data_IF_820273857029
#
_entry.id   IF_820273857029
#
_cell.length_a   1.000
_cell.length_b   1.000
_cell.length_c   1.000
_cell.angle_alpha   90.00
_cell.angle_beta   90.00
_cell.angle_gamma   90.00
#
_symmetry.space_group_name_H-M   'P 1'
#
loop_
_entity.id
_entity.type
_entity.pdbx_description
1 polymer ?
#
# COMPACT_ATOMS: atom_id res chain seq x y z
N UNK A 1 -7.56 -21.11 -17.17
CA UNK A 1 -6.38 -20.48 -16.24
C UNK A 1 -6.49 -20.20 -15.49
N UNK A 2 -6.07 -20.03 -14.17
CA UNK A 2 -6.58 -19.02 -12.84
C UNK A 2 -5.45 -18.65 -12.20
N UNK A 3 -4.29 -18.80 -12.87
CA UNK A 3 -3.14 -18.72 -12.57
C UNK A 3 -2.73 -17.22 -12.99
N UNK A 4 -1.41 -16.47 -12.85
CA UNK A 4 -0.49 -15.63 -13.16
C UNK A 4 0.08 -16.24 -14.69
N UNK A 5 -0.56 -15.25 -15.96
CA UNK A 5 0.19 -16.04 -16.80
C UNK A 5 0.84 -14.60 -17.11
N UNK A 6 2.40 -14.87 -17.68
CA UNK A 6 3.65 -14.19 -18.21
C UNK A 6 3.48 -13.80 -19.81
N UNK A 7 3.20 -15.43 -19.94
CA UNK A 7 3.55 -14.96 -21.81
C UNK A 7 2.19 -14.32 -22.24
N UNK A 8 0.52 -14.79 -21.15
CA UNK A 8 -0.88 -14.15 -21.97
C UNK A 8 -0.07 -12.48 -21.78
N UNK A 9 0.57 -11.95 -20.41
CA UNK A 9 0.31 -10.69 -20.93
C UNK A 9 1.20 -10.17 -21.69
N UNK A 10 2.69 -10.17 -22.06
CA UNK A 10 3.28 -9.82 -23.03
C UNK A 10 2.20 -9.90 -24.41
N UNK A 11 1.61 -10.47 -24.52
CA UNK A 11 0.75 -10.82 -25.58
C UNK A 11 -0.20 -9.60 -25.97
N UNK A 12 -0.86 -9.32 -24.56
CA UNK A 12 -1.36 -8.84 -24.25
C UNK A 12 -0.86 -6.84 -24.42
N UNK A 13 -0.09 -7.06 -23.92
CA UNK A 13 0.89 -5.79 -23.93
C UNK A 13 1.46 -5.47 -25.36
N UNK A 14 1.81 -6.39 -26.35
CA UNK A 14 2.49 -6.20 -27.76
C UNK A 14 1.05 -6.12 -28.62
N UNK A 15 -0.30 -6.19 -28.47
CA UNK A 15 -1.53 -5.75 -28.87
C UNK A 15 -2.17 -4.66 -28.53
N UNK A 16 -1.68 -4.24 -27.07
CA UNK A 16 -1.48 -2.80 -26.72
C UNK A 16 -1.02 -1.53 -27.74
N UNK A 17 0.40 -2.08 -27.88
CA UNK A 17 1.11 -1.17 -28.83
C UNK A 17 0.91 -1.02 -29.74
N UNK A 18 0.60 -2.31 -30.44
CA UNK A 18 0.38 -2.66 -31.98
C UNK A 18 -1.17 -1.17 -32.35
N UNK A 19 -2.22 -1.31 -31.47
CA UNK A 19 -3.46 -1.03 -31.03
C UNK A 19 -3.01 0.90 -31.34
N UNK A 20 -2.38 1.16 -30.69
CA UNK A 20 -2.55 2.57 -29.47
C UNK A 20 -1.48 3.67 -30.94
N UNK A 21 -0.32 2.35 -31.63
CA UNK A 21 0.40 3.07 -32.76
C UNK A 21 -0.37 3.64 -33.81
N UNK A 22 -1.24 2.22 -34.05
CA UNK A 22 -2.12 3.26 -35.18
C UNK A 22 -3.07 4.47 -34.71
N UNK A 23 -3.26 4.59 -33.68
CA UNK A 23 -3.77 5.99 -33.27
C UNK A 23 -2.78 7.08 -32.99
N UNK A 24 -1.19 6.80 -33.39
CA UNK A 24 -0.26 7.85 -33.04
C UNK A 24 0.11 8.06 -31.62
N UNK A 25 -0.96 7.73 -30.39
CA UNK A 25 -0.48 7.43 -29.57
C UNK A 25 0.72 6.48 -28.78
N UNK A 26 1.46 7.17 -27.64
CA UNK A 26 2.39 6.12 -26.94
C UNK A 26 1.36 5.73 -25.72
N UNK A 27 2.12 4.36 -25.22
CA UNK A 27 1.22 3.39 -23.96
C UNK A 27 1.46 4.49 -23.18
N UNK A 28 2.72 5.35 -22.44
CA UNK A 28 3.36 6.44 -21.89
C UNK A 28 1.73 7.24 -21.82
N UNK A 29 1.42 8.01 -23.11
CA UNK A 29 0.62 9.37 -23.37
C UNK A 29 -0.78 8.27 -22.92
N UNK A 30 -1.45 6.86 -23.12
CA UNK A 30 -2.55 6.12 -22.66
C UNK A 30 -2.27 6.26 -20.98
N UNK A 31 -1.31 6.09 -20.78
CA UNK A 31 -1.17 5.54 -19.25
C UNK A 31 -1.39 7.33 -18.54
N UNK A 32 -0.93 8.08 -18.98
CA UNK A 32 -1.33 9.68 -18.63
C UNK A 32 -2.98 10.15 -18.25
N UNK A 33 -3.69 9.64 -19.46
CA UNK A 33 -4.74 9.75 -19.64
C UNK A 33 -5.79 8.49 -18.23
N UNK A 34 -5.36 7.81 -18.28
CA UNK A 34 -5.45 7.03 -17.19
C UNK A 34 -5.47 7.44 -15.95
N UNK A 35 -4.21 8.45 -15.27
CA UNK A 35 -3.69 8.73 -14.44
C UNK A 35 -4.53 10.06 -13.97
N UNK A 36 -4.91 10.93 -15.21
CA UNK A 36 -5.93 11.74 -15.28
C UNK A 36 -7.42 11.46 -14.56
N UNK A 37 -7.74 10.72 -15.28
CA UNK A 37 -9.42 9.81 -14.97
C UNK A 37 -9.65 9.65 -13.72
N UNK A 38 -8.62 8.61 -13.50
CA UNK A 38 -8.44 7.97 -11.78
C UNK A 38 -7.62 8.05 -10.75
N UNK A 39 -6.30 8.92 -10.85
CA UNK A 39 -5.54 10.05 -10.29
C UNK A 39 -4.26 8.51 -10.56
N UNK A 40 -3.44 9.70 -9.47
CA UNK A 40 -1.67 8.66 -9.81
C UNK A 40 -1.55 7.97 -8.33
N UNK A 41 -1.06 6.52 -8.76
CA UNK A 41 -0.72 5.95 -7.66
C UNK A 41 0.73 5.66 -7.53
N UNK A 42 1.31 6.05 -6.12
CA UNK A 42 2.79 5.20 -5.98
C UNK A 42 2.39 4.91 -4.51
N UNK A 43 3.37 3.64 -4.96
CA UNK A 43 3.39 2.31 -4.53
C UNK A 43 4.36 1.73 -4.08
N UNK A 44 5.13 1.77 -2.87
CA UNK A 44 6.58 1.25 -2.59
C UNK A 44 6.77 -0.18 -1.72
N UNK A 45 7.58 -1.16 -1.30
CA UNK A 45 7.59 -2.23 -0.57
C UNK A 45 9.01 -2.15 -0.29
N UNK A 46 8.95 -2.07 0.49
CA UNK A 46 10.10 -1.94 2.14
C UNK A 46 9.85 -3.51 2.68
N UNK A 47 11.28 -4.18 2.95
CA UNK A 47 11.82 -5.07 3.29
C UNK A 47 12.89 -5.37 4.24
N UNK A 48 12.59 -5.88 5.23
CA UNK A 48 13.57 -5.81 6.52
C UNK A 48 13.65 -7.26 7.02
N UNK A 49 14.90 -7.25 7.56
CA UNK A 49 14.89 -8.15 8.11
C UNK A 49 14.97 -8.29 10.06
N UNK A 50 14.61 -9.16 10.34
CA UNK A 50 14.11 -8.54 12.17
C UNK A 50 13.95 -7.51 12.35
N UNK A 51 12.63 -7.38 12.24
CA UNK A 51 11.66 -6.24 12.80
C UNK A 51 10.93 -6.66 13.67
N UNK A 52 11.03 -6.41 14.69
CA UNK A 52 9.47 -6.74 15.95
C UNK A 52 8.27 -5.91 15.34
N UNK A 53 7.71 -7.22 15.04
CA UNK A 53 6.36 -6.68 14.92
C UNK A 53 5.00 -6.42 15.59
N UNK A 54 5.62 -7.12 17.37
CA UNK A 54 4.78 -7.21 17.87
C UNK A 54 5.08 -5.58 18.41
N UNK A 55 6.31 -4.75 18.85
CA UNK A 55 6.58 -3.83 18.80
C UNK A 55 6.10 -2.46 18.06
N UNK A 56 5.96 -2.78 16.56
CA UNK A 56 5.57 -2.03 16.30
C UNK A 56 3.88 -1.80 16.27
N UNK A 57 2.99 -2.87 15.87
CA UNK A 57 1.78 -3.14 16.18
C UNK A 57 0.99 -2.61 17.83
N UNK A 58 1.51 -2.59 18.96
CA UNK A 58 1.56 -2.24 20.06
C UNK A 58 1.74 -0.22 19.75
N UNK A 59 3.19 0.14 19.04
CA UNK A 59 2.79 1.74 19.11
C UNK A 59 1.62 2.15 18.32
N UNK A 60 1.36 1.38 17.03
CA UNK A 60 0.30 1.96 16.42
C UNK A 60 -0.94 1.90 16.99
N UNK A 61 -1.18 0.68 17.75
CA UNK A 61 -2.56 0.87 18.61
C UNK A 61 -2.88 1.92 20.30
N UNK A 62 -1.34 1.86 20.58
CA UNK A 62 -1.62 3.18 21.69
C UNK A 62 -1.32 4.40 20.85
N UNK A 63 -1.20 4.92 19.76
CA UNK A 63 -0.38 6.17 19.49
C UNK A 63 -1.46 6.16 18.13
N UNK A 64 -2.96 5.52 17.73
CA UNK A 64 -3.66 5.82 16.54
C UNK A 64 -4.16 7.48 16.39
N UNK A 65 -4.40 7.89 17.77
CA UNK A 65 -4.91 9.78 17.43
C UNK A 65 -3.31 10.38 17.25
N UNK A 66 -2.56 10.20 17.49
CA UNK A 66 -1.22 11.12 17.61
C UNK A 66 -0.72 10.62 16.64
N UNK A 67 -1.12 9.33 15.31
CA UNK A 67 -0.40 9.02 14.33
C UNK A 67 -1.02 9.54 13.06
N UNK A 68 -2.72 10.20 13.56
CA UNK A 68 -3.51 10.84 12.98
C UNK A 68 -3.86 9.38 11.83
N UNK A 69 -4.03 8.51 12.34
CA UNK A 69 -4.74 7.14 12.14
C UNK A 69 -6.01 7.10 11.88
N UNK A 70 -6.69 6.54 10.52
CA UNK A 70 -8.60 7.06 10.45
C UNK A 70 -8.67 5.70 10.48
N UNK A 71 -8.18 4.46 10.59
CA UNK A 71 -8.50 3.44 11.12
C UNK A 71 -7.09 2.17 11.01
N UNK A 72 -7.00 1.04 11.54
CA UNK A 72 -6.26 -0.36 11.56
C UNK A 72 -7.25 -1.13 11.10
N UNK A 73 -7.02 -1.77 10.18
CA UNK A 73 -7.65 -3.40 9.90
C UNK A 73 -6.72 -4.55 10.15
N UNK A 74 -7.34 -5.29 11.24
CA UNK A 74 -6.19 -6.09 11.66
C UNK A 74 -7.02 -8.15 11.44
N UNK A 75 -5.99 -8.13 10.69
CA UNK A 75 -6.72 -9.32 10.13
C UNK A 75 -6.57 -11.01 10.75
N UNK A 76 -5.49 -10.80 11.78
CA UNK A 76 -5.43 -11.93 12.38
C UNK A 76 -6.53 -11.94 13.60
N UNK A 77 -6.53 -10.69 14.46
CA UNK A 77 -8.09 -10.24 14.91
C UNK A 77 -9.38 -10.50 14.52
N UNK A 78 -9.82 -10.23 12.99
CA UNK A 78 -10.79 -10.03 12.47
C UNK A 78 -11.11 -8.86 13.09
N UNK A 79 -10.89 -7.38 12.98
CA UNK A 79 -10.90 -6.11 13.76
C UNK A 79 -10.86 -4.94 12.60
N UNK A 80 -11.79 -4.10 12.84
CA UNK A 80 -11.24 -2.82 12.50
C UNK A 80 -11.34 -1.78 13.61
N UNK A 81 -10.10 -1.39 14.38
CA UNK A 81 -9.96 0.21 15.03
C UNK A 81 -9.61 1.08 14.27
N UNK A 82 -10.45 2.26 15.05
CA UNK A 82 -10.90 3.40 14.93
C UNK A 82 -10.38 3.93 15.91
N UNK A 83 -10.48 5.57 15.59
CA UNK A 83 -10.30 6.56 17.46
C UNK A 83 -11.51 6.76 18.27
N UNK A 84 -12.41 6.16 17.40
CA UNK A 84 -13.73 6.11 18.25
C UNK A 84 -14.02 4.78 18.55
N UNK A 85 -14.64 3.22 17.82
CA UNK A 85 -15.17 2.63 17.92
C UNK A 85 -14.41 1.36 17.00
N UNK A 86 -14.47 -0.07 17.44
CA UNK A 86 -13.57 -1.71 17.35
C UNK A 86 -14.71 -2.41 16.39
N UNK A 87 -14.57 -2.81 15.34
CA UNK A 87 -15.97 -3.72 14.79
C UNK A 87 -15.00 -4.78 14.21
N UNK A 88 -15.83 -5.63 14.23
CA UNK A 88 -15.59 -7.03 13.27
C UNK A 88 -15.25 -7.19 11.86
N UNK A 89 -14.87 -8.02 11.64
CA UNK A 89 -14.20 -7.66 9.84
C UNK A 89 -13.93 -9.33 9.37
N UNK A 90 -14.96 -9.77 8.87
CA UNK A 90 -15.53 -11.58 8.76
C UNK A 90 -14.60 -11.79 6.69
N UNK A 91 -14.87 -10.77 5.55
CA UNK A 91 -14.03 -11.27 4.78
C UNK A 91 -13.54 -11.65 4.59
N UNK A 92 -12.26 -12.13 5.17
CA UNK A 92 -10.84 -12.34 4.69
C UNK A 92 -10.55 -13.56 5.55
N UNK A 93 -9.54 -14.31 5.43
CA UNK A 93 -8.92 -15.36 6.16
C UNK A 93 -8.01 -14.72 7.44
N UNK A 94 -7.97 -15.36 8.07
CA UNK A 94 -6.78 -15.04 9.33
C UNK A 94 -5.44 -14.66 8.93
N UNK A 95 -4.89 -13.80 8.63
CA UNK A 95 -3.32 -13.78 8.52
C UNK A 95 -2.56 -12.56 9.34
N UNK A 96 -1.32 -12.95 10.11
CA UNK A 96 -0.48 -11.76 10.29
C UNK A 96 -0.55 -10.37 9.52
N UNK A 97 -1.17 -9.99 9.39
CA UNK A 97 -1.37 -8.21 8.50
C UNK A 97 -1.98 -7.36 9.58
N UNK A 98 -1.31 -6.22 9.48
CA UNK A 98 -2.48 -4.87 10.30
C UNK A 98 -2.03 -4.30 8.71
N UNK A 99 -3.11 -3.58 8.22
CA UNK A 99 -3.31 -2.71 6.97
C UNK A 99 -3.98 -1.06 7.97
N UNK A 100 -3.03 -0.44 7.79
CA UNK A 100 -3.03 1.24 8.78
C UNK A 100 -3.56 2.00 7.69
N UNK A 101 -4.70 3.29 7.91
CA UNK A 101 -5.07 3.86 6.52
C UNK A 101 -5.39 4.76 7.30
N UNK A 102 -4.12 6.37 6.50
CA UNK A 102 -4.84 7.47 7.30
C UNK A 102 -5.41 8.47 6.77
N UNK A 103 -5.68 9.44 7.14
CA UNK A 103 -6.62 10.56 7.21
C UNK A 103 -6.96 10.93 5.53
N UNK A 104 -6.01 10.74 4.63
CA UNK A 104 -6.25 10.86 3.10
C UNK A 104 -6.59 9.73 2.13
N UNK A 105 -5.47 9.59 1.09
CA UNK A 105 -5.54 9.07 0.65
C UNK A 105 -4.12 7.53 0.13
N UNK A 106 -4.05 7.35 1.51
CA UNK A 106 -2.56 6.54 1.84
C UNK A 106 -3.09 5.45 2.61
N UNK A 107 -2.10 4.60 2.65
CA UNK A 107 -2.48 3.50 3.60
C UNK A 107 -0.92 2.53 3.53
N UNK A 108 -0.75 2.01 4.62
CA UNK A 108 0.69 1.07 4.43
C UNK A 108 -0.23 -0.40 5.57
N UNK A 109 0.52 -1.49 4.70
CA UNK A 109 0.36 -2.80 5.40
C UNK A 109 1.34 -3.06 5.70
N UNK A 110 1.49 -3.77 6.59
CA UNK A 110 2.81 -4.68 7.81
C UNK A 110 2.52 -5.80 7.92
N UNK A 111 3.12 -7.06 7.33
CA UNK A 111 3.42 -7.82 7.05
C UNK A 111 4.58 -8.69 7.32
N UNK A 112 4.87 -9.40 8.53
CA UNK A 112 5.52 -10.11 9.17
C UNK A 112 5.76 -11.47 7.76
N UNK A 113 6.54 -11.90 7.06
CA UNK A 113 6.61 -13.28 6.93
C UNK A 113 6.53 -14.27 7.52
N UNK A 114 5.86 -15.80 7.51
CA UNK A 114 5.45 -16.49 8.21
C UNK A 114 6.24 -17.89 8.08
N UNK A 115 7.00 -18.04 7.07
CA UNK A 115 8.21 -19.00 6.95
C UNK A 115 9.62 -18.35 6.80
N UNK A 116 10.03 -16.83 6.69
CA UNK A 116 11.15 -16.13 6.63
C UNK A 116 11.52 -15.44 7.59
N UNK A 117 12.82 -14.85 7.85
CA UNK A 117 13.17 -14.03 9.05
C UNK A 117 13.17 -12.03 8.42
N UNK A 118 11.51 -12.07 6.82
CA UNK A 118 11.36 -11.12 6.63
C UNK A 118 10.37 -10.57 6.52
N UNK A 119 10.34 -9.11 6.88
CA UNK A 119 9.36 -8.53 7.35
C UNK A 119 8.54 -7.24 6.20
N UNK A 120 7.55 -7.33 5.01
CA UNK A 120 7.28 -6.53 4.04
C UNK A 120 6.06 -5.28 4.49
N UNK A 121 6.72 -4.04 4.32
CA UNK A 121 5.84 -3.07 4.41
C UNK A 121 5.37 -2.63 3.07
N UNK A 122 4.12 -3.02 2.92
CA UNK A 122 3.85 -1.91 1.58
C UNK A 122 3.19 -0.72 1.97
N UNK A 123 3.20 -0.03 1.37
CA UNK A 123 2.61 1.83 1.23
C UNK A 123 1.88 2.15 -0.54
N UNK A 124 1.25 2.52 -0.09
CA UNK A 124 0.52 3.23 -0.99
C UNK A 124 0.04 5.07 -0.75
N UNK A 125 0.38 5.89 -1.62
CA UNK A 125 -0.59 7.27 -1.78
C UNK A 125 -1.02 7.35 -3.29
N UNK A 126 -2.08 8.12 -3.25
CA UNK A 126 -2.55 8.24 -4.33
C UNK A 126 -3.05 9.65 -4.46
N UNK A 127 -3.40 10.17 -5.74
CA UNK A 127 -3.86 11.28 -5.64
C UNK A 127 -3.86 12.32 -7.18
N UNK A 128 -4.89 13.04 -7.71
CA UNK A 128 -4.69 13.61 -8.79
C UNK A 128 -3.93 15.01 -9.26
N UNK A 129 -3.45 15.41 -8.33
CA UNK A 129 -2.67 16.15 -8.40
C UNK A 129 -1.07 16.38 -7.55
N UNK A 130 -0.27 16.75 -8.23
CA UNK A 130 1.26 16.66 -7.36
C UNK A 130 1.76 16.72 -5.82
N UNK A 131 0.86 18.12 -5.56
CA UNK A 131 0.78 18.68 -4.21
C UNK A 131 -0.02 17.62 -3.27
N UNK A 132 -1.13 17.20 -3.43
CA UNK A 132 -2.18 16.11 -2.75
C UNK A 132 -1.04 14.72 -2.77
N UNK A 133 -0.60 14.40 -3.42
CA UNK A 133 0.37 13.30 -3.85
C UNK A 133 1.65 13.15 -2.92
N UNK A 134 2.64 14.19 -3.10
CA UNK A 134 3.54 14.42 -2.20
C UNK A 134 3.77 14.78 -0.89
N UNK A 135 2.21 15.14 -0.26
CA UNK A 135 1.90 15.41 1.05
C UNK A 135 1.56 14.05 1.59
N UNK A 136 0.71 13.33 0.95
CA UNK A 136 -0.01 11.81 1.14
C UNK A 136 1.98 10.92 1.23
N UNK A 137 2.89 11.14 0.35
CA UNK A 137 3.93 10.43 0.60
C UNK A 137 4.46 11.12 1.96
N UNK A 138 4.91 12.16 2.38
CA UNK A 138 5.48 12.68 3.05
C UNK A 138 4.59 12.09 4.76
N UNK A 139 3.36 11.91 4.83
CA UNK A 139 2.78 11.14 5.52
C UNK A 139 3.24 9.94 5.90
N UNK A 140 3.46 8.97 5.14
CA UNK A 140 3.90 7.74 5.15
C UNK A 140 5.34 7.74 5.68
N UNK A 141 6.32 8.69 5.60
CA UNK A 141 7.72 8.84 5.49
C UNK A 141 7.28 9.68 7.12
N UNK A 142 6.73 9.95 7.73
CA UNK A 142 6.47 10.44 8.94
C UNK A 142 6.19 9.09 9.45
N UNK A 143 5.31 8.45 9.24
CA UNK A 143 5.05 7.10 10.40
C UNK A 143 6.11 6.44 10.35
N UNK A 144 6.82 6.03 9.13
CA UNK A 144 7.60 5.14 9.04
C UNK A 144 8.67 5.60 10.31
N UNK A 145 9.16 6.72 10.11
CA UNK A 145 10.11 7.74 11.08
C UNK A 145 9.48 7.30 12.58
N UNK A 146 8.39 7.32 12.70
CA UNK A 146 7.85 7.31 14.09
C UNK A 146 8.01 6.17 14.18
N UNK A 147 7.76 5.04 14.16
CA UNK A 147 7.89 3.73 14.08
C UNK A 147 9.35 3.13 14.63
N UNK A 148 10.48 4.30 14.00
CA UNK A 148 11.49 3.84 13.81
C UNK A 148 12.38 3.06 12.68
N UNK A 149 11.06 3.27 12.00
CA UNK A 149 11.87 1.76 10.52
C UNK A 149 12.55 3.06 9.58
N UNK A 150 13.67 2.82 9.37
CA UNK A 150 14.46 3.74 8.48
C UNK A 150 14.30 3.58 7.00
N UNK A 151 13.81 4.16 6.44
CA UNK A 151 13.68 3.81 4.99
C UNK A 151 15.07 3.05 4.57
N UNK A 152 15.67 1.96 3.86
CA UNK A 152 16.39 1.52 3.24
C UNK A 152 16.04 1.51 1.65
N UNK A 153 16.20 2.01 1.33
CA UNK A 153 16.73 2.44 -0.49
C UNK A 153 17.68 1.21 -0.78
N UNK A 154 17.09 0.21 -1.25
CA UNK A 154 17.98 -0.88 -2.30
C UNK A 154 18.43 0.02 -3.35
#
# INVERSE_FOLDING_TARGET
>A
MRDKDGVQAVLLFSMMKAYYKNKKITLTDKLELIYAEHGKFITNLYVYEKIDFNTISEKLFDNIKAFQISKIEDYERQKIFTQVDIKPFTKFPKTNLLKVYLKDNEWLAFRPSGTEAKFKIYTQAWGYDEKTLLKSQERVKQLLKSLSIQERYD
#
